data_IF_683721785352
#
_entry.id   IF_683721785352
#
_cell.length_a   1.000
_cell.length_b   1.000
_cell.length_c   1.000
_cell.angle_alpha   90.00
_cell.angle_beta   90.00
_cell.angle_gamma   90.00
#
_symmetry.space_group_name_H-M   'P 1'
#
loop_
_entity.id
_entity.type
_entity.pdbx_description
1 polymer ?
#
# COMPACT_ATOMS: atom_id res chain seq x y z
N UNK A 1 13.65 34.22 -13.92
CA UNK A 1 12.16 33.86 -13.96
C UNK A 1 11.81 32.62 -14.29
N UNK A 2 12.45 32.20 -16.05
CA UNK A 2 12.27 31.18 -16.48
C UNK A 2 13.10 29.82 -15.49
N UNK A 3 14.43 29.92 -15.14
CA UNK A 3 14.79 29.04 -14.32
C UNK A 3 14.34 28.74 -12.78
N UNK A 4 14.04 29.99 -12.14
CA UNK A 4 13.05 29.78 -10.82
C UNK A 4 11.75 29.32 -11.14
N UNK A 5 10.93 29.18 -12.26
CA UNK A 5 9.88 28.21 -12.15
C UNK A 5 10.28 27.07 -12.58
N UNK A 6 10.78 27.17 -13.57
CA UNK A 6 11.04 25.21 -14.19
C UNK A 6 11.76 24.08 -12.93
N UNK A 7 12.62 25.40 -11.72
CA UNK A 7 13.07 24.66 -10.39
C UNK A 7 11.68 24.39 -9.72
N UNK A 8 11.07 25.54 -9.47
CA UNK A 8 9.50 25.33 -9.00
C UNK A 8 8.71 24.52 -9.23
N UNK A 9 8.33 23.90 -10.42
CA UNK A 9 7.61 23.23 -11.31
C UNK A 9 7.88 21.75 -11.13
N UNK A 10 9.59 21.35 -10.78
CA UNK A 10 10.27 20.23 -11.28
C UNK A 10 10.08 19.49 -9.20
N UNK A 11 10.27 20.63 -8.43
CA UNK A 11 9.78 20.45 -7.20
C UNK A 11 8.56 19.99 -6.84
N UNK A 12 7.88 20.68 -7.09
CA UNK A 12 6.51 20.55 -7.26
C UNK A 12 5.86 19.24 -7.59
N UNK A 13 6.49 18.41 -8.69
CA UNK A 13 6.22 17.61 -9.22
C UNK A 13 6.92 16.22 -9.07
N UNK A 14 7.97 16.51 -8.48
CA UNK A 14 8.66 15.56 -7.39
C UNK A 14 7.58 15.57 -5.80
N UNK A 15 7.15 16.33 -5.22
CA UNK A 15 6.51 16.11 -4.24
C UNK A 15 4.75 15.44 -4.21
N UNK A 16 4.53 15.47 -5.99
CA UNK A 16 3.04 15.09 -5.96
C UNK A 16 3.08 13.36 -6.49
N UNK A 17 4.42 13.24 -6.76
CA UNK A 17 4.81 11.70 -7.31
C UNK A 17 4.79 10.80 -6.01
N UNK A 18 5.19 11.20 -5.13
CA UNK A 18 4.79 9.72 -3.85
C UNK A 18 2.97 10.01 -3.30
N UNK A 19 3.24 11.28 -3.13
CA UNK A 19 1.59 11.55 -3.00
C UNK A 19 0.43 10.85 -3.66
N UNK A 20 0.83 11.28 -5.39
CA UNK A 20 0.30 9.91 -6.25
C UNK A 20 0.04 8.95 -6.04
N UNK A 21 1.03 8.42 -6.25
CA UNK A 21 1.30 6.99 -5.84
C UNK A 21 0.40 6.52 -4.23
N UNK A 22 0.22 6.99 -3.55
CA UNK A 22 -0.34 7.08 -2.40
C UNK A 22 -1.67 6.79 -2.59
N UNK A 23 -2.38 8.05 -3.16
CA UNK A 23 -3.52 7.95 -3.55
C UNK A 23 -4.56 7.44 -4.38
N UNK A 24 -3.75 6.86 -5.42
CA UNK A 24 -3.59 5.94 -6.19
C UNK A 24 -4.13 4.78 -5.45
N UNK A 25 -2.95 3.84 -5.20
CA UNK A 25 -2.98 2.73 -4.03
C UNK A 25 -4.49 3.03 -3.23
N UNK A 26 -4.43 3.72 -2.53
CA UNK A 26 -5.58 3.77 -1.77
C UNK A 26 -7.30 4.04 -2.77
N UNK A 27 -6.86 4.28 -3.73
CA UNK A 27 -8.37 4.17 -4.26
C UNK A 27 -8.10 3.07 -5.21
N UNK A 28 -7.65 2.42 -5.59
CA UNK A 28 -7.21 1.13 -6.60
C UNK A 28 -7.46 0.00 -6.03
N UNK A 29 -6.22 0.19 -4.60
CA UNK A 29 -5.78 -1.28 -4.16
C UNK A 29 -6.66 -1.40 -3.14
N UNK A 30 -6.81 -0.73 -2.14
CA UNK A 30 -8.49 -0.85 -1.24
C UNK A 30 -9.57 -0.40 -1.89
N UNK A 31 -10.33 0.75 -2.32
CA UNK A 31 -11.37 0.70 -2.92
C UNK A 31 -12.19 -0.49 -4.23
N UNK A 32 -10.95 -1.18 -4.92
CA UNK A 32 -11.26 -2.16 -5.81
C UNK A 32 -11.91 -3.78 -4.98
N UNK A 33 -12.64 -4.05 -5.73
CA UNK A 33 -13.54 -5.76 -4.66
C UNK A 33 -12.34 -6.62 -5.14
N UNK A 34 -11.63 -6.68 -6.41
CA UNK A 34 -10.81 -7.45 -7.23
C UNK A 34 -9.69 -7.29 -6.36
N UNK A 35 -8.83 -6.15 -6.37
CA UNK A 35 -7.48 -5.70 -5.81
C UNK A 35 -7.16 -6.16 -4.59
N UNK A 36 -8.50 -5.70 -3.69
CA UNK A 36 -8.39 -6.31 -1.96
C UNK A 36 -8.31 -7.56 -1.85
N UNK A 37 -9.33 -8.35 -2.82
CA UNK A 37 -9.49 -9.70 -2.76
C UNK A 37 -7.57 -10.54 -3.20
N UNK A 38 -7.21 -10.17 -4.04
CA UNK A 38 -6.06 -10.70 -4.08
C UNK A 38 -4.53 -10.07 -3.23
N UNK A 39 -4.93 -9.02 -2.81
CA UNK A 39 -4.12 -8.76 -1.85
C UNK A 39 -4.09 -9.52 -0.14
N UNK A 40 -5.83 -10.36 -0.06
CA UNK A 40 -5.46 -10.79 1.08
C UNK A 40 -5.69 -12.57 0.74
N UNK A 41 -5.84 -12.73 -0.61
CA UNK A 41 -5.46 -14.26 -1.05
C UNK A 41 -4.56 -14.48 -0.07
N UNK A 42 -3.35 -14.27 -0.20
CA UNK A 42 -2.54 -14.99 0.50
C UNK A 42 -2.20 -15.20 1.63
N UNK A 43 -2.66 -14.42 2.71
CA UNK A 43 -3.11 -14.61 3.81
C UNK A 43 -3.67 -16.10 4.46
N UNK A 44 -4.41 -16.14 3.85
CA UNK A 44 -5.14 -17.43 4.03
C UNK A 44 -4.06 -18.91 3.89
N UNK A 45 -3.00 -18.88 3.69
CA UNK A 45 -1.95 -19.72 3.65
C UNK A 45 -1.02 -19.36 4.81
N UNK A 46 -0.54 -17.86 5.47
CA UNK A 46 0.59 -17.89 6.23
C UNK A 46 -0.27 -18.22 7.47
N UNK A 47 0.59 -18.80 8.23
CA UNK A 47 0.87 -19.39 9.30
C UNK A 47 1.00 -18.26 10.62
N UNK A 48 1.20 -17.34 10.56
CA UNK A 48 0.83 -16.03 11.82
C UNK A 48 -0.39 -15.90 12.08
N UNK A 49 -0.92 -15.44 10.48
CA UNK A 49 -2.26 -15.56 10.50
C UNK A 49 -3.21 -16.63 10.83
N UNK A 50 -3.12 -17.82 10.62
CA UNK A 50 -3.62 -19.21 10.98
C UNK A 50 -3.77 -19.09 12.50
N UNK A 51 -2.88 -19.20 13.13
CA UNK A 51 -2.66 -19.22 14.75
C UNK A 51 -3.39 -18.43 14.79
N UNK A 52 -3.21 -16.62 14.69
CA UNK A 52 -4.06 -15.80 15.51
C UNK A 52 -5.90 -16.25 15.12
N UNK A 53 -6.20 -17.04 13.98
CA UNK A 53 -7.36 -16.82 13.77
C UNK A 53 -7.47 -18.19 14.60
N UNK A 54 -7.20 -19.29 14.95
CA UNK A 54 -7.20 -20.33 15.91
C UNK A 54 -7.04 -20.01 16.92
N UNK A 55 -6.43 -18.91 17.49
CA UNK A 55 -6.34 -18.44 18.84
C UNK A 55 -7.57 -17.84 19.25
N UNK A 56 -7.89 -16.65 18.02
CA UNK A 56 -9.16 -16.29 18.41
C UNK A 56 -10.59 -16.89 18.52
N UNK A 57 -11.01 -17.68 17.83
CA UNK A 57 -11.49 -18.54 17.30
C UNK A 57 -11.79 -19.42 18.54
N UNK A 58 -10.86 -19.93 19.11
CA UNK A 58 -10.52 -21.12 19.90
C UNK A 58 -10.89 -20.29 21.42
N UNK A 59 -10.66 -19.17 21.77
CA UNK A 59 -11.12 -17.83 23.13
C UNK A 59 -12.50 -17.74 22.93
N UNK A 60 -13.03 -17.34 22.17
CA UNK A 60 -14.69 -17.27 21.12
C UNK A 60 -15.60 -17.94 21.89
N UNK A 61 -15.00 -19.81 21.38
CA UNK A 61 -16.02 -20.60 21.58
C UNK A 61 -15.49 -20.82 23.12
N UNK A 62 -14.38 -20.93 24.36
CA UNK A 62 -14.54 -20.92 25.13
C UNK A 62 -14.86 -20.17 26.20
N UNK A 63 -15.46 -18.80 25.53
CA UNK A 63 -16.04 -18.07 26.33
C UNK A 63 -17.36 -18.36 26.84
N UNK A 64 -18.08 -19.04 24.95
CA UNK A 64 -19.76 -19.63 25.67
C UNK A 64 -19.41 -20.48 26.65
N UNK A 65 -18.64 -21.42 26.01
CA UNK A 65 -18.63 -22.61 26.56
C UNK A 65 -18.14 -22.70 27.68
N UNK A 66 -19.36 -23.20 29.25
CA UNK A 66 -18.66 -23.01 30.51
C UNK A 66 -18.07 -24.40 30.81
N UNK A 67 -16.95 -24.67 30.57
CA UNK A 67 -16.30 -25.97 30.86
C UNK A 67 -15.57 -25.84 32.58
N UNK A 68 -15.98 -26.99 32.86
CA UNK A 68 -15.20 -26.41 34.89
C UNK A 68 -13.91 -26.62 34.36
N UNK A 69 -13.00 -25.99 35.22
CA UNK A 69 -11.60 -25.98 35.45
C UNK A 69 -10.94 -27.11 35.13
N UNK A 70 -11.09 -28.17 35.27
CA UNK A 70 -10.15 -29.09 35.38
C UNK A 70 -9.98 -29.86 33.35
N UNK A 71 -11.05 -29.15 33.08
CA UNK A 71 -11.28 -30.07 31.56
C UNK A 71 -11.41 -28.85 30.11
N UNK A 72 -10.99 -27.87 31.21
CA UNK A 72 -10.47 -26.49 29.98
C UNK A 72 -9.32 -26.83 29.06
N UNK A 73 -8.40 -27.01 29.79
CA UNK A 73 -6.64 -27.27 29.35
C UNK A 73 -7.01 -28.48 27.82
N UNK A 74 -7.69 -29.63 28.32
CA UNK A 74 -7.80 -30.54 27.51
C UNK A 74 -8.59 -30.21 25.97
N UNK A 75 -9.79 -29.42 26.56
CA UNK A 75 -10.83 -29.07 25.67
C UNK A 75 -10.21 -27.75 24.80
N UNK A 76 -8.90 -27.11 25.36
CA UNK A 76 -8.86 -25.46 24.44
C UNK A 76 -7.84 -26.17 23.49
N UNK A 77 -7.29 -27.05 23.97
CA UNK A 77 -6.51 -27.96 23.06
C UNK A 77 -6.91 -28.65 22.11
N UNK A 78 -7.58 -29.49 22.26
CA UNK A 78 -8.48 -30.15 21.16
C UNK A 78 -9.16 -29.20 19.98
N UNK A 79 -10.24 -28.31 20.81
CA UNK A 79 -10.40 -26.90 19.43
C UNK A 79 -9.57 -26.71 19.33
N UNK A 80 -8.69 -25.90 19.52
CA UNK A 80 -7.56 -24.92 18.68
C UNK A 80 -6.83 -25.86 17.67
N UNK A 81 -6.45 -27.58 17.92
CA UNK A 81 -6.21 -28.73 17.44
C UNK A 81 -7.05 -28.56 15.66
N UNK A 82 -8.33 -29.05 16.06
CA UNK A 82 -9.72 -28.82 15.23
C UNK A 82 -9.54 -27.40 14.24
N UNK A 83 -9.69 -26.24 15.52
CA UNK A 83 -9.47 -25.20 13.80
C UNK A 83 -8.30 -24.87 13.66
N UNK A 84 -6.63 -25.57 13.91
CA UNK A 84 -6.17 -25.16 12.98
C UNK A 84 -6.07 -26.43 11.55
N UNK A 85 -6.53 -27.59 12.24
CA UNK A 85 -6.60 -28.57 11.09
C UNK A 85 -7.67 -28.16 9.96
N UNK A 86 -8.84 -27.27 10.36
CA UNK A 86 -9.56 -27.04 9.35
C UNK A 86 -8.90 -25.60 8.48
N UNK A 87 -8.41 -24.80 9.16
CA UNK A 87 -7.54 -23.65 8.34
C UNK A 87 -6.05 -24.19 7.22
N UNK A 88 -6.02 -25.71 7.31
CA UNK A 88 -5.41 -26.08 5.93
C UNK A 88 -5.96 -26.74 5.46
N UNK A 89 -7.19 -26.38 5.19
CA UNK A 89 -8.65 -27.15 4.30
C UNK A 89 -8.77 -26.02 2.96
N UNK A 90 -9.23 -26.65 2.15
CA UNK A 90 -9.46 -25.69 0.92
C UNK A 90 -10.86 -24.94 1.28
N UNK A 91 -12.00 -25.90 2.13
CA UNK A 91 -12.80 -24.90 2.78
C UNK A 91 -12.16 -23.89 2.86
N UNK A 92 -11.66 -23.84 4.42
CA UNK A 92 -11.07 -22.58 4.71
C UNK A 92 -10.72 -21.45 3.94
N UNK A 93 -9.95 -21.61 2.53
CA UNK A 93 -9.46 -21.02 1.55
C UNK A 93 -11.00 -20.21 0.96
N UNK A 94 -11.82 -20.66 0.84
CA UNK A 94 -13.38 -20.65 0.41
C UNK A 94 -14.16 -19.46 1.31
N UNK A 95 -13.98 -20.06 2.63
CA UNK A 95 -14.45 -19.40 3.40
C UNK A 95 -13.67 -18.15 3.53
N UNK A 96 -12.15 -17.68 3.27
CA UNK A 96 -11.59 -16.46 4.03
C UNK A 96 -12.04 -15.19 2.82
N UNK A 97 -12.06 -16.33 1.50
CA UNK A 97 -12.03 -15.08 0.29
C UNK A 97 -13.51 -14.67 0.75
N UNK A 98 -14.71 -15.67 0.69
CA UNK A 98 -15.63 -14.93 1.02
C UNK A 98 -16.22 -13.76 2.10
N UNK A 99 -15.20 -14.39 3.78
CA UNK A 99 -15.48 -13.33 4.00
C UNK A 99 -14.89 -11.41 3.98
N UNK A 100 -13.48 -11.97 3.61
CA UNK A 100 -13.07 -10.84 3.34
C UNK A 100 -13.63 -9.87 2.47
N UNK A 101 -14.19 -10.19 1.50
CA UNK A 101 -15.57 -9.89 0.12
C UNK A 101 -16.59 -8.83 0.63
N UNK A 102 -16.85 -9.70 1.81
CA UNK A 102 -18.33 -9.16 2.66
C UNK A 102 -18.11 -8.24 3.84
N UNK A 103 -16.91 -8.08 4.47
CA UNK A 103 -16.32 -7.18 5.48
C UNK A 103 -16.05 -6.12 4.60
N UNK A 104 -15.38 -6.13 3.17
CA UNK A 104 -14.86 -5.13 2.73
C UNK A 104 -15.83 -4.53 1.86
N UNK A 105 -16.81 -5.05 1.64
CA UNK A 105 -17.90 -4.53 0.55
C UNK A 105 -19.02 -3.23 2.09
N UNK A 106 -18.86 -3.91 3.43
CA UNK A 106 -20.31 -3.35 4.18
C UNK A 106 -18.51 -1.91 4.69
N UNK A 107 -17.22 -2.08 4.93
CA UNK A 107 -16.69 -1.00 4.76
C UNK A 107 -17.40 -0.33 4.25
N UNK A 108 -16.59 -0.69 2.95
CA UNK A 108 -16.94 0.65 1.61
C UNK A 108 -18.10 1.13 1.80
N UNK A 109 -19.27 0.25 1.77
CA UNK A 109 -20.76 0.94 1.86
C UNK A 109 -20.79 2.01 2.83
N UNK A 110 -20.41 1.71 3.87
CA UNK A 110 -20.39 2.64 5.17
C UNK A 110 -19.53 3.84 5.10
N UNK A 111 -18.26 3.59 3.91
CA UNK A 111 -17.40 4.56 3.58
C UNK A 111 -18.22 5.75 2.57
N UNK A 112 -18.98 5.37 1.62
CA UNK A 112 -19.98 5.91 0.07
C UNK A 112 -21.48 6.14 0.40
N UNK A 113 -21.71 6.16 1.97
CA UNK A 113 -22.83 6.04 2.54
C UNK A 113 -23.14 7.86 2.89
N UNK A 114 -24.02 8.55 2.61
CA UNK A 114 -23.82 10.23 3.08
C UNK A 114 -25.02 10.31 4.17
N UNK A 115 -24.80 9.53 5.19
CA UNK A 115 -25.76 9.46 6.34
C UNK A 115 -24.67 9.48 7.77
N UNK A 116 -24.64 10.81 8.78
CA UNK A 116 -23.74 10.73 9.72
C UNK A 116 -23.84 9.81 10.94
N UNK A 117 -24.96 8.46 10.95
CA UNK A 117 -25.03 7.88 12.06
C UNK A 117 -23.61 6.92 12.25
N UNK A 118 -23.76 6.32 13.48
CA UNK A 118 -22.68 5.19 13.59
C UNK A 118 -22.36 4.06 12.44
N UNK A 119 -21.90 3.86 12.05
CA UNK A 119 -21.40 2.39 11.12
C UNK A 119 -21.27 1.09 12.23
N UNK A 120 -22.88 0.62 12.28
CA UNK A 120 -23.13 -0.82 12.47
C UNK A 120 -22.31 -1.53 11.36
N UNK A 121 -21.64 -2.64 11.37
CA UNK A 121 -21.14 -3.82 10.56
C UNK A 121 -22.47 -4.69 10.74
N UNK A 122 -23.16 -4.58 10.04
CA UNK A 122 -24.33 -5.65 9.84
C UNK A 122 -23.44 -7.15 9.20
N UNK A 123 -22.96 -7.65 10.14
CA UNK A 123 -21.61 -9.08 9.79
C UNK A 123 -23.29 -9.91 9.21
N UNK A 124 -24.47 -10.19 9.25
CA UNK A 124 -25.35 -11.05 9.24
C UNK A 124 -25.65 -11.48 7.21
N UNK A 125 -25.20 -10.78 6.57
CA UNK A 125 -25.00 -11.05 4.84
C UNK A 125 -23.54 -11.68 4.94
N UNK A 126 -23.02 -11.92 5.24
CA UNK A 126 -21.14 -12.07 5.38
C UNK A 126 -21.68 -13.54 6.08
N UNK A 127 -21.95 -13.68 7.50
CA UNK A 127 -22.24 -15.00 8.12
C UNK A 127 -23.69 -16.00 7.16
N UNK A 128 -24.58 -15.37 6.46
CA UNK A 128 -25.31 -15.75 5.78
C UNK A 128 -24.49 -16.19 4.26
N UNK A 129 -23.52 -15.94 3.80
CA UNK A 129 -22.69 -16.22 2.49
C UNK A 129 -21.55 -17.71 2.94
N UNK A 130 -21.44 -17.21 4.20
CA UNK A 130 -20.47 -18.58 4.66
C UNK A 130 -21.25 -19.34 5.06
N UNK A 131 -22.39 -19.49 5.99
CA UNK A 131 -23.08 -21.03 5.75
C UNK A 131 -23.96 -21.29 5.06
N UNK A 132 -24.19 -20.62 3.29
CA UNK A 132 -24.62 -21.24 2.30
C UNK A 132 -23.33 -21.98 1.94
N UNK A 133 -21.71 -21.79 1.71
CA UNK A 133 -21.15 -22.45 1.18
C UNK A 133 -20.93 -23.58 2.02
N UNK A 134 -20.72 -23.39 3.57
CA UNK A 134 -20.36 -24.32 4.08
C UNK A 134 -21.63 -25.55 3.98
N UNK A 135 -23.30 -25.04 3.83
CA UNK A 135 -24.14 -26.09 3.68
C UNK A 135 -23.61 -26.78 2.00
N UNK A 136 -23.23 -26.23 1.01
CA UNK A 136 -22.68 -26.93 -0.08
C UNK A 136 -21.54 -27.91 0.31
N UNK A 137 -20.64 -27.23 1.11
CA UNK A 137 -19.56 -27.96 1.77
C UNK A 137 -19.74 -29.42 2.38
N UNK A 138 -21.26 -30.07 2.86
CA UNK A 138 -21.88 -31.14 3.52
C UNK A 138 -21.06 -31.09 4.41
N UNK A 139 -20.80 -29.98 5.40
CA UNK A 139 -20.38 -29.63 6.93
C UNK A 139 -21.72 -30.08 7.70
N UNK A 140 -21.50 -30.88 8.63
CA UNK A 140 -22.36 -31.49 9.18
C UNK A 140 -22.78 -30.38 10.47
N UNK A 141 -23.45 -29.39 10.22
CA UNK A 141 -23.64 -28.22 11.58
C UNK A 141 -23.69 -26.71 10.74
N UNK A 142 -23.68 -26.74 9.73
CA UNK A 142 -23.65 -25.57 8.76
C UNK A 142 -25.12 -25.07 8.88
N UNK A 143 -25.98 -25.75 8.95
CA UNK A 143 -27.39 -25.44 8.86
C UNK A 143 -28.28 -25.44 9.90
N UNK A 144 -27.31 -25.34 11.30
CA UNK A 144 -27.66 -25.10 13.27
C UNK A 144 -26.97 -23.64 12.98
N UNK A 145 -26.09 -23.12 13.01
CA UNK A 145 -25.46 -21.84 12.62
C UNK A 145 -26.71 -20.99 12.93
N UNK A 146 -27.01 -20.30 13.77
CA UNK A 146 -28.35 -18.72 13.59
C UNK A 146 -26.94 -17.90 13.57
N UNK A 147 -27.79 -17.08 12.39
CA UNK A 147 -27.14 -15.89 12.13
C UNK A 147 -27.77 -14.66 12.92
N UNK A 148 -27.10 -14.23 13.78
CA UNK A 148 -27.40 -13.41 14.83
C UNK A 148 -27.04 -12.09 14.26
N UNK A 149 -27.70 -11.02 13.80
CA UNK A 149 -27.63 -9.71 13.64
C UNK A 149 -26.82 -9.00 14.54
N UNK A 150 -25.73 -9.70 14.43
CA UNK A 150 -24.46 -8.67 15.65
C UNK A 150 -23.62 -7.75 15.25
N UNK A 151 -24.58 -6.91 15.18
CA UNK A 151 -24.07 -5.22 14.97
C UNK A 151 -22.84 -5.07 15.79
N UNK A 152 -21.20 -5.48 14.89
CA UNK A 152 -19.76 -4.92 15.27
C UNK A 152 -19.64 -3.53 15.05
N UNK A 153 -19.93 -3.26 16.02
CA UNK A 153 -19.21 -1.14 16.32
C UNK A 153 -17.71 -1.61 16.03
N UNK A 154 -17.52 -1.64 14.71
CA UNK A 154 -15.80 -1.67 13.97
C UNK A 154 -15.40 -0.30 13.96
N UNK A 155 -15.89 0.81 13.53
CA UNK A 155 -15.34 2.08 13.84
C UNK A 155 -16.07 3.36 14.81
N UNK A 156 -15.77 3.74 15.90
CA UNK A 156 -16.34 4.91 16.74
C UNK A 156 -16.73 5.89 16.00
N UNK A 157 -17.59 6.52 15.90
CA UNK A 157 -18.19 7.34 15.17
C UNK A 157 -17.20 8.79 15.47
N UNK A 158 -16.45 9.17 15.98
CA UNK A 158 -16.01 10.32 16.38
C UNK A 158 -14.60 10.15 15.07
N UNK A 159 -13.89 9.23 14.63
CA UNK A 159 -13.39 9.50 13.69
C UNK A 159 -13.56 8.89 12.22
N UNK A 160 -15.07 8.72 12.37
CA UNK A 160 -15.50 8.43 10.73
C UNK A 160 -15.46 9.59 10.09
N UNK A 161 -15.65 10.74 10.48
CA UNK A 161 -15.55 12.25 9.79
C UNK A 161 -14.35 12.50 9.34
N UNK A 162 -13.52 12.28 9.76
CA UNK A 162 -11.92 12.70 10.10
C UNK A 162 -11.29 11.68 8.73
N UNK A 163 -11.64 10.33 8.46
CA UNK A 163 -11.39 8.97 7.74
C UNK A 163 -12.42 9.60 6.56
N UNK A 164 -13.61 9.88 6.49
CA UNK A 164 -14.57 9.96 5.26
C UNK A 164 -13.96 11.23 4.09
N UNK A 165 -14.04 12.15 5.38
CA UNK A 165 -12.77 13.42 4.33
C UNK A 165 -11.67 13.12 3.93
N UNK A 166 -10.77 12.25 4.74
CA UNK A 166 -9.70 11.70 3.94
C UNK A 166 -10.15 11.23 2.71
N UNK A 167 -10.74 9.73 2.47
CA UNK A 167 -11.16 8.77 1.36
C UNK A 167 -11.60 9.94 0.51
N UNK A 168 -12.59 10.68 0.76
CA UNK A 168 -13.46 11.22 -0.57
C UNK A 168 -12.22 12.69 -1.12
N UNK A 169 -10.98 13.29 -0.35
CA UNK A 169 -10.06 13.84 -1.04
C UNK A 169 -9.37 12.89 -1.78
N UNK A 170 -8.91 11.42 -0.93
CA UNK A 170 -7.98 10.33 -1.91
C UNK A 170 -8.11 10.18 -3.06
N UNK A 171 -9.98 9.76 -3.14
CA UNK A 171 -10.35 9.56 -4.43
C UNK A 171 -10.42 10.31 -5.47
N UNK A 172 -10.89 11.31 -5.46
CA UNK A 172 -10.64 12.28 -6.32
C UNK A 172 -9.20 12.94 -6.72
N UNK A 173 -8.49 12.65 -5.54
CA UNK A 173 -6.68 12.63 -5.76
C UNK A 173 -5.91 11.82 -6.43
N UNK A 174 -6.38 10.36 -6.62
CA UNK A 174 -6.12 9.26 -6.92
C UNK A 174 -5.85 9.00 -8.31
N UNK A 175 -6.72 9.66 -9.07
CA UNK A 175 -6.07 10.11 -10.53
C UNK A 175 -6.03 11.44 -11.17
N UNK A 176 -6.21 12.21 -10.49
CA UNK A 176 -5.65 13.66 -10.47
C UNK A 176 -4.23 14.22 -10.24
N UNK A 177 -4.10 13.82 -9.48
CA UNK A 177 -3.02 14.31 -8.66
C UNK A 177 -1.32 13.27 -9.46
N UNK A 178 -1.47 12.02 -10.09
CA UNK A 178 -0.41 11.55 -10.79
C UNK A 178 -0.72 11.98 -12.27
N UNK A 179 -1.55 12.70 -12.76
CA UNK A 179 -1.56 13.03 -13.91
C UNK A 179 -1.29 14.41 -13.81
N UNK A 180 -1.58 15.36 -12.81
CA UNK A 180 -0.60 16.64 -12.69
C UNK A 180 0.69 16.67 -12.21
N UNK A 181 1.44 15.50 -11.94
CA UNK A 181 2.73 14.90 -11.37
C UNK A 181 3.50 15.42 -12.52
N UNK A 182 2.53 14.53 -13.44
CA UNK A 182 3.12 14.21 -14.78
C UNK A 182 3.04 15.74 -15.78
N UNK A 183 1.90 15.99 -15.77
CA UNK A 183 2.31 17.67 -16.52
C UNK A 183 2.52 18.82 -16.26
N UNK A 184 3.14 18.65 -15.30
CA UNK A 184 3.70 19.45 -14.41
C UNK A 184 5.82 19.25 -14.30
N UNK A 185 6.14 17.62 -14.27
CA UNK A 185 7.35 17.48 -14.49
C UNK A 185 7.45 17.55 -16.29
N UNK A 186 6.78 17.51 -17.35
CA UNK A 186 7.05 17.50 -18.66
C UNK A 186 6.93 18.95 -19.03
N UNK A 187 6.01 19.98 -18.34
CA UNK A 187 6.51 21.29 -18.61
C UNK A 187 7.41 21.41 -17.88
N UNK A 188 8.04 21.87 -16.87
CA UNK A 188 9.43 21.76 -15.78
C UNK A 188 10.66 21.58 -16.93
N UNK A 189 10.53 20.53 -17.46
CA UNK A 189 11.26 20.22 -18.88
C UNK A 189 11.29 21.09 -19.90
N UNK A 190 10.17 21.20 -20.49
CA UNK A 190 10.08 21.69 -21.31
C UNK A 190 10.27 23.69 -21.67
N UNK A 191 10.21 23.94 -20.01
CA UNK A 191 10.89 25.63 -20.00
C UNK A 191 11.84 25.74 -19.59
N UNK A 192 12.74 24.80 -18.94
CA UNK A 192 13.97 24.46 -18.55
C UNK A 192 14.88 24.86 -19.39
N UNK A 193 15.83 25.70 -19.30
CA UNK A 193 17.11 27.07 -20.32
C UNK A 193 18.16 25.91 -20.36
N UNK A 194 18.30 24.73 -19.29
CA UNK A 194 19.25 24.03 -19.09
C UNK A 194 17.91 22.56 -18.58
N UNK A 195 18.06 21.75 -19.74
CA UNK A 195 17.21 20.46 -20.35
C UNK A 195 18.01 19.56 -19.71
N UNK A 196 18.87 18.98 -19.32
CA UNK A 196 19.99 18.58 -19.05
C UNK A 196 20.07 18.14 -17.17
N UNK A 197 19.61 19.44 -16.72
CA UNK A 197 20.21 19.39 -14.90
C UNK A 197 18.57 19.57 -15.28
N UNK A 198 17.48 19.82 -15.53
CA UNK A 198 16.04 19.57 -15.12
C UNK A 198 15.86 18.50 -14.72
N UNK A 199 16.38 17.10 -16.42
CA UNK A 199 16.08 15.66 -16.29
C UNK A 199 16.80 14.92 -15.01
N UNK A 200 18.22 15.99 -14.53
CA UNK A 200 18.86 14.72 -13.69
C UNK A 200 18.00 15.23 -12.26
N UNK A 201 17.98 16.37 -11.59
CA UNK A 201 16.77 16.85 -11.56
C UNK A 201 15.17 16.16 -10.39
N UNK A 202 14.54 15.86 -11.78
CA UNK A 202 13.73 15.28 -12.22
C UNK A 202 13.76 13.41 -11.63
N UNK A 203 15.31 13.11 -12.25
CA UNK A 203 14.88 11.28 -11.41
C UNK A 203 15.50 11.49 -10.41
N UNK A 204 16.40 12.42 -9.26
CA UNK A 204 16.98 12.59 -8.47
C UNK A 204 15.71 12.80 -7.40
N UNK A 205 14.65 13.97 -7.82
CA UNK A 205 13.79 13.89 -7.00
C UNK A 205 12.56 12.98 -6.92
N UNK A 206 12.21 12.42 -8.41
CA UNK A 206 11.21 11.55 -8.15
C UNK A 206 11.76 9.77 -7.33
N UNK A 207 13.18 9.59 -7.15
CA UNK A 207 13.91 8.95 -6.86
C UNK A 207 13.84 8.86 -4.66
N UNK A 208 14.21 10.06 -4.53
CA UNK A 208 13.87 10.66 -3.12
C UNK A 208 12.22 10.47 -2.78
N UNK A 209 11.30 11.19 -3.61
CA UNK A 209 10.00 11.26 -3.17
C UNK A 209 9.82 9.68 -2.71
N UNK A 210 10.22 8.52 -4.02
CA UNK A 210 9.95 6.87 -4.14
C UNK A 210 10.71 6.52 -2.46
N UNK A 211 11.89 6.84 -1.90
CA UNK A 211 12.32 6.33 -0.37
C UNK A 211 11.75 6.73 0.40
N UNK A 212 11.20 8.36 0.24
CA UNK A 212 10.51 9.19 1.40
C UNK A 212 8.91 8.05 1.75
N UNK A 213 8.07 7.37 0.73
CA UNK A 213 7.09 7.00 0.40
C UNK A 213 7.68 5.70 1.12
N UNK A 214 8.45 4.77 0.76
CA UNK A 214 9.10 3.29 1.25
C UNK A 214 9.33 3.60 2.85
N UNK A 215 9.56 5.05 3.45
CA UNK A 215 9.95 5.28 4.99
C UNK A 215 8.31 5.71 5.52
N UNK A 216 7.21 6.17 4.86
CA UNK A 216 6.41 6.23 5.44
C UNK A 216 5.89 5.11 5.44
N UNK A 217 5.66 4.35 4.81
CA UNK A 217 5.23 2.93 5.00
C UNK A 217 5.75 1.70 5.56
N UNK A 218 7.23 2.28 6.03
CA UNK A 218 7.82 1.58 7.11
C UNK A 218 7.61 1.52 8.54
N UNK A 219 7.20 3.15 8.75
CA UNK A 219 6.99 4.19 10.04
C UNK A 219 5.37 3.71 10.29
N UNK A 220 4.78 3.85 9.34
CA UNK A 220 3.06 3.22 9.41
C UNK A 220 2.72 1.84 10.25
N UNK A 221 4.27 0.81 9.36
CA UNK A 221 4.32 -0.73 9.67
C UNK A 221 4.44 -0.38 11.45
N UNK A 222 5.67 0.12 11.90
CA UNK A 222 6.34 0.42 13.56
C UNK A 222 4.75 1.04 13.98
N UNK A 223 3.89 2.09 14.03
CA UNK A 223 2.98 2.63 14.40
C UNK A 223 1.67 1.56 14.82
N UNK A 224 1.24 1.54 13.81
CA UNK A 224 0.09 0.39 13.95
C UNK A 224 0.46 -1.42 14.83
N UNK A 225 1.79 -1.54 14.82
CA UNK A 225 1.99 -2.69 15.73
C UNK A 225 2.47 -2.17 16.97
N UNK A 226 2.71 -0.76 17.34
CA UNK A 226 3.73 -0.40 18.61
C UNK A 226 1.87 0.15 19.79
N UNK A 227 1.04 0.18 19.04
CA UNK A 227 -0.56 0.44 19.67
C UNK A 227 -1.46 -1.05 19.30
N UNK A 228 -0.73 -1.99 19.02
CA UNK A 228 -1.62 -2.72 19.64
C UNK A 228 -2.01 -3.77 20.79
N UNK A 229 -3.49 -3.92 20.98
CA UNK A 229 -3.92 -4.29 22.47
C UNK A 229 -3.39 -5.63 22.76
N UNK A 230 -2.91 -6.10 23.92
CA UNK A 230 -1.85 -7.32 24.45
C UNK A 230 -2.63 -8.83 23.90
N UNK A 231 -3.70 -8.54 23.35
CA UNK A 231 -4.53 -9.91 23.33
C UNK A 231 -4.53 -10.47 21.21
N UNK A 232 -3.73 -8.84 20.90
CA UNK A 232 -4.15 -9.67 19.25
C UNK A 232 -2.53 -9.86 18.96
N UNK A 233 -2.17 -10.59 18.19
CA UNK A 233 -1.09 -11.28 17.45
C UNK A 233 -0.22 -10.06 16.45
N UNK A 234 1.27 -9.69 16.99
CA UNK A 234 1.87 -8.50 16.10
C UNK A 234 1.76 -8.78 15.15
N UNK A 235 2.29 -10.37 14.84
CA UNK A 235 3.25 -11.21 13.45
C UNK A 235 1.88 -10.89 12.77
N UNK A 236 0.40 -11.41 12.63
CA UNK A 236 -0.46 -11.76 12.18
C UNK A 236 -0.77 -10.33 11.18
N UNK A 237 -1.32 -9.10 12.57
CA UNK A 237 -2.00 -7.67 11.73
C UNK A 237 -0.11 -6.99 11.04
N UNK A 238 0.94 -7.61 11.78
CA UNK A 238 1.96 -7.26 10.36
C UNK A 238 2.12 -7.94 8.92
N UNK A 239 1.40 -9.20 8.95
CA UNK A 239 0.94 -9.75 7.65
C UNK A 239 0.22 -9.21 7.05
N UNK A 240 -0.87 -9.00 7.09
CA UNK A 240 -1.98 -8.15 7.26
C UNK A 240 -1.45 -6.50 6.18
N UNK A 241 -0.81 -5.98 6.86
CA UNK A 241 -0.08 -4.74 6.69
C UNK A 241 0.79 -4.86 5.76
N UNK A 242 1.76 -5.79 5.95
CA UNK A 242 2.12 -6.55 4.43
C UNK A 242 1.78 -6.61 3.34
N UNK A 243 1.12 -7.24 3.71
CA UNK A 243 -0.07 -7.89 2.21
C UNK A 243 -0.86 -6.55 1.19
N UNK A 244 -1.23 -5.67 2.44
CA UNK A 244 -2.13 -4.48 1.87
C UNK A 244 -1.08 -3.36 1.25
N UNK A 245 0.38 -3.15 2.17
CA UNK A 245 1.25 -2.68 1.34
C UNK A 245 1.93 -2.77 0.17
N UNK A 246 2.24 -4.46 -0.02
CA UNK A 246 2.90 -5.05 -0.87
C UNK A 246 3.09 -3.88 -2.42
N UNK A 247 1.75 -4.07 -3.03
CA UNK A 247 2.05 -3.04 -4.00
C UNK A 247 2.50 -1.61 -4.21
N UNK A 248 2.13 -0.98 -2.97
CA UNK A 248 2.65 0.13 -2.80
C UNK A 248 4.17 0.08 -2.69
N UNK A 249 4.56 -0.91 -2.18
CA UNK A 249 6.53 -1.12 -2.11
C UNK A 249 6.95 -0.96 -3.30
N UNK A 250 5.79 -2.32 -4.25
CA UNK A 250 6.87 -2.68 -5.34
C UNK A 250 6.57 -1.01 -6.27
N UNK A 251 5.40 -0.37 -6.42
CA UNK A 251 5.47 1.46 -7.28
C UNK A 251 6.65 1.96 -6.72
N UNK A 252 6.85 1.62 -5.39
CA UNK A 252 7.89 2.34 -4.71
C UNK A 252 9.55 2.28 -5.27
N UNK A 253 9.50 0.87 -5.11
CA UNK A 253 11.08 0.42 -5.81
C UNK A 253 10.99 0.24 -7.15
N UNK A 254 10.33 0.31 -7.91
CA UNK A 254 9.77 0.69 -9.79
C UNK A 254 10.30 2.45 -9.46
N UNK A 255 9.43 3.77 -8.95
CA UNK A 255 9.55 4.61 -9.12
C UNK A 255 11.28 4.83 -8.36
N UNK A 256 11.40 4.44 -7.46
CA UNK A 256 12.84 4.81 -7.03
C UNK A 256 14.17 4.27 -7.97
N UNK A 257 14.13 3.00 -8.71
CA UNK A 257 14.56 2.44 -9.50
C UNK A 257 14.75 3.18 -10.98
N UNK A 258 13.69 3.78 -11.53
CA UNK A 258 13.08 5.03 -12.72
C UNK A 258 13.95 5.96 -12.63
N UNK A 259 13.96 6.50 -11.22
CA UNK A 259 14.51 8.03 -11.06
C UNK A 259 15.94 7.96 -10.66
N UNK A 260 16.43 6.54 -10.24
CA UNK A 260 17.80 6.13 -10.50
C UNK A 260 18.47 6.27 -11.90
N UNK A 261 18.03 5.46 -12.83
CA UNK A 261 18.11 4.94 -14.13
C UNK A 261 18.11 6.58 -14.92
N UNK A 262 16.99 7.47 -14.71
CA UNK A 262 17.05 9.04 -15.64
C UNK A 262 18.16 9.84 -15.03
N UNK A 263 18.59 9.57 -13.60
CA UNK A 263 19.57 10.45 -12.90
C UNK A 263 21.27 10.23 -13.81
N UNK A 264 20.99 8.40 -13.70
CA UNK A 264 22.29 7.88 -13.98
C UNK A 264 22.63 8.56 -16.04
N UNK A 265 21.65 7.63 -16.82
CA UNK A 265 21.58 8.52 -17.79
C UNK A 265 21.95 9.97 -18.34
N UNK A 266 21.08 10.76 -17.43
CA UNK A 266 21.53 12.18 -17.71
C UNK A 266 23.21 12.73 -17.11
N UNK A 267 23.72 11.83 -16.71
CA UNK A 267 24.78 12.10 -15.84
C UNK A 267 25.87 11.38 -16.73
N UNK A 268 25.64 10.35 -17.37
CA UNK A 268 26.64 9.48 -18.24
C UNK A 268 26.65 10.63 -19.30
N UNK A 269 25.09 10.91 -19.96
CA UNK A 269 25.52 12.29 -21.23
C UNK A 269 25.99 13.68 -21.34
N UNK A 270 26.55 13.73 -19.65
CA UNK A 270 26.79 14.84 -19.70
C UNK A 270 28.40 14.63 -19.54
N UNK A 271 28.96 13.70 -18.66
CA UNK A 271 30.15 13.20 -19.22
C UNK A 271 30.63 13.14 -20.39
N UNK A 272 30.09 12.57 -20.91
CA UNK A 272 30.58 12.04 -22.20
C UNK A 272 30.53 13.38 -23.54
N UNK A 273 29.71 14.47 -22.96
CA UNK A 273 29.50 15.65 -23.73
C UNK A 273 30.70 16.25 -23.13
N UNK A 274 30.97 16.54 -22.12
CA UNK A 274 32.50 16.83 -22.06
C UNK A 274 33.62 16.46 -22.25
N UNK A 275 33.75 14.98 -21.93
CA UNK A 275 34.78 14.23 -22.68
C UNK A 275 35.04 14.76 -24.25
N UNK A 276 34.41 14.74 -25.20
CA UNK A 276 33.96 15.31 -26.79
C UNK A 276 34.58 16.37 -26.56
N UNK A 277 33.96 17.66 -25.78
CA UNK A 277 34.56 18.86 -25.93
C UNK A 277 35.98 19.43 -25.56
N UNK A 278 36.75 18.33 -24.69
CA UNK A 278 38.09 18.51 -24.30
C UNK A 278 38.93 17.56 -25.50
N UNK A 279 38.05 16.47 -26.12
CA UNK A 279 39.06 16.22 -27.16
C UNK A 279 39.15 17.20 -28.53
N UNK A 280 38.07 17.94 -28.38
CA UNK A 280 37.87 19.39 -29.42
C UNK A 280 38.83 20.33 -29.05
N UNK A 281 39.31 20.52 -28.11
CA UNK A 281 40.10 21.64 -27.89
C UNK A 281 41.37 21.91 -29.26
N UNK A 282 41.39 22.74 -30.37
CA UNK A 282 42.29 23.17 -31.02
C UNK A 282 43.75 23.09 -30.38
N UNK A 283 44.38 21.89 -31.12
CA UNK A 283 46.11 21.99 -30.78
C UNK A 283 46.49 23.16 -30.83
N UNK A 284 47.70 23.36 -29.92
CA UNK A 284 48.09 24.48 -29.74
C UNK A 284 48.61 25.25 -31.55
N UNK A 285 48.34 26.57 -31.31
CA UNK A 285 49.03 27.42 -32.57
C UNK A 285 49.75 26.89 -32.82
N UNK A 286 50.66 26.51 -34.14
CA UNK A 286 52.03 27.32 -34.70
C UNK A 286 52.81 28.22 -34.10
N UNK A 287 53.50 28.17 -33.66
CA UNK A 287 54.63 28.87 -33.27
C UNK A 287 54.91 30.14 -34.28
N UNK A 288 54.33 31.62 -34.45
CA UNK A 288 54.94 32.46 -35.25
C UNK A 288 56.25 32.54 -35.29
N UNK A 289 56.75 31.99 -36.75
CA UNK A 289 58.04 32.41 -37.00
C UNK A 289 58.83 33.84 -36.86
N UNK A 290 60.17 33.66 -36.27
CA UNK A 290 60.64 34.65 -35.57
C UNK A 290 61.18 35.47 -36.84
N UNK A 291 60.55 36.82 -36.90
CA UNK A 291 60.75 38.19 -37.92
C UNK A 291 62.53 38.65 -37.72
N UNK A 292 63.03 38.25 -38.51
CA UNK A 292 64.28 38.56 -39.05
C UNK A 292 63.96 40.18 -39.06
N UNK A 293 64.70 40.90 -38.11
CA UNK A 293 65.29 42.48 -38.54
C UNK A 293 66.07 42.05 -39.58
N UNK A 294 66.49 42.50 -40.55
CA UNK A 294 67.69 43.07 -41.53
C UNK A 294 67.82 44.40 -41.35
N UNK A 295 69.71 44.06 -40.55
CA UNK A 295 70.31 45.08 -40.73
C UNK A 295 71.04 45.44 -41.93
#
# INVERSE_FOLDING_TARGET
>A
MRSTLSAVLIALACLFAPLGALSTWAAYGIGDDERYAAAMEPLAADTDVREAIAAAVTTGILREVHVRAPLQGPVNHFVRDAVRSFTLTPAFHTAWQAANRAAHEAVMRALRSDREEAVTIDLAPVAEQVRSQLAGAHVPLANRIHVEHTEITVLPSENLAELRKGFHVLEVAGFWLPVSAAVLAVTGILVAVCRRQAVLATGLGTAVGAALLGVAVAVGRRLTLADLPPDVSPTAVGAVYDALTDTLRLVSWALLALGLTVALTALLTAAYARRRRASRAPGPAPAEPPTRVRA
#
